data_IF_434558429836
#
_entry.id   IF_434558429836
#
_cell.length_a   1.000
_cell.length_b   1.000
_cell.length_c   1.000
_cell.angle_alpha   90.00
_cell.angle_beta   90.00
_cell.angle_gamma   90.00
#
_symmetry.space_group_name_H-M   'P 1'
#
loop_
_entity.id
_entity.type
_entity.pdbx_description
1 polymer ?
#
# COMPACT_ATOMS: atom_id res chain seq x y z
N UNK A 1 -10.43 -12.62 12.66
CA UNK A 1 -8.87 -12.60 12.26
C UNK A 1 -8.54 -11.33 12.35
N UNK A 2 -7.00 -10.97 12.64
CA UNK A 2 -6.80 -9.27 12.91
C UNK A 2 -6.10 -9.11 12.07
N UNK A 3 -7.03 -8.31 11.12
CA UNK A 3 -6.27 -7.23 9.73
C UNK A 3 -6.02 -5.89 10.33
N UNK A 4 -4.92 -6.02 9.62
CA UNK A 4 -3.97 -4.23 9.80
C UNK A 4 -4.40 -3.86 8.74
N UNK A 5 -4.55 -2.37 9.39
CA UNK A 5 -5.20 -0.97 8.14
C UNK A 5 -3.11 -0.91 8.03
N UNK A 6 -2.96 -0.26 6.73
CA UNK A 6 -1.88 0.33 6.25
C UNK A 6 -2.66 1.65 5.90
N UNK A 7 -2.32 2.82 6.01
CA UNK A 7 -2.51 4.27 5.57
C UNK A 7 -1.22 4.64 4.75
N UNK A 8 -1.16 4.96 3.14
CA UNK A 8 -0.05 5.43 2.85
C UNK A 8 -0.63 6.85 2.38
N UNK A 9 0.22 8.09 2.29
CA UNK A 9 -0.14 9.71 1.40
C UNK A 9 1.46 9.81 0.41
N UNK A 10 1.02 10.08 -0.33
CA UNK A 10 1.76 10.90 -1.45
C UNK A 10 1.49 12.11 -1.49
N UNK A 11 2.59 12.79 -1.86
CA UNK A 11 2.68 14.51 -2.43
C UNK A 11 2.32 14.26 -3.72
N UNK A 12 1.36 15.47 -3.94
CA UNK A 12 0.84 15.60 -5.01
C UNK A 12 1.31 15.82 -6.29
N UNK A 13 2.60 15.51 -5.91
CA UNK A 13 4.03 15.49 -7.25
C UNK A 13 4.15 14.38 -8.04
N UNK A 14 3.83 13.32 -6.85
CA UNK A 14 4.13 11.80 -7.78
C UNK A 14 2.94 10.82 -7.37
N UNK A 15 2.66 10.69 -8.29
CA UNK A 15 1.18 10.54 -8.46
C UNK A 15 2.00 8.91 -9.02
N UNK A 16 1.26 7.64 -7.93
CA UNK A 16 2.03 6.52 -7.82
C UNK A 16 1.12 5.77 -9.16
N UNK A 17 1.68 4.86 -9.99
CA UNK A 17 0.85 4.12 -11.13
C UNK A 17 -0.07 2.94 -10.44
N UNK A 18 -1.24 3.35 -10.20
CA UNK A 18 -2.23 2.79 -9.62
C UNK A 18 -2.67 1.29 -9.96
N UNK A 19 -2.51 1.06 -11.35
CA UNK A 19 -2.60 -0.56 -11.91
C UNK A 19 -1.75 -1.11 -11.46
N UNK A 20 -0.12 -0.56 -11.45
CA UNK A 20 0.69 -1.47 -11.06
C UNK A 20 0.63 -1.88 -9.39
N UNK A 21 0.38 -0.66 -8.73
CA UNK A 21 0.68 -0.82 -7.09
C UNK A 21 -0.59 -1.99 -7.03
N UNK A 22 -1.95 -1.91 -7.49
CA UNK A 22 -2.98 -2.83 -7.26
C UNK A 22 -2.61 -4.56 -7.67
N UNK A 23 -1.86 -4.27 -9.10
CA UNK A 23 -1.43 -5.96 -9.62
C UNK A 23 -0.90 -6.29 -8.63
N UNK A 24 0.75 -5.66 -7.88
CA UNK A 24 1.71 -6.12 -6.97
C UNK A 24 1.12 -6.44 -5.58
N UNK A 25 0.18 -5.42 -5.09
CA UNK A 25 -0.56 -5.60 -3.55
C UNK A 25 -1.12 -6.51 -3.65
N UNK A 26 -2.03 -7.05 -4.85
CA UNK A 26 -3.12 -8.67 -4.77
C UNK A 26 -2.37 -9.39 -4.93
N UNK A 27 -1.22 -9.33 -4.97
CA UNK A 27 -0.49 -10.64 -5.81
C UNK A 27 0.24 -11.28 -4.59
N UNK A 28 0.39 -10.08 -3.29
CA UNK A 28 0.50 -10.45 -1.71
C UNK A 28 -0.36 -11.16 -0.94
N UNK A 29 -0.01 -12.34 -0.80
CA UNK A 29 -1.32 -13.30 -0.18
C UNK A 29 -1.89 -12.58 1.21
N UNK A 30 -1.50 -12.02 1.81
CA UNK A 30 -2.50 -11.38 2.88
C UNK A 30 -2.92 -9.99 2.96
N UNK A 31 -3.21 -9.56 1.77
CA UNK A 31 -3.73 -8.61 1.34
C UNK A 31 -5.09 -8.53 1.03
N UNK A 32 -6.24 -8.43 1.75
CA UNK A 32 -7.28 -9.05 2.05
C UNK A 32 -7.76 -7.82 1.24
N UNK A 33 -8.03 -6.14 1.74
CA UNK A 33 -8.65 -5.19 0.88
C UNK A 33 -7.87 -3.88 0.35
N UNK A 34 -8.36 -2.87 -0.19
CA UNK A 34 -7.36 -2.37 -0.65
C UNK A 34 -8.25 -1.05 -1.49
N UNK A 35 -8.13 0.16 -0.53
CA UNK A 35 -8.89 1.31 -0.99
C UNK A 35 -7.82 2.86 -1.36
N UNK A 36 -8.04 3.39 -2.83
CA UNK A 36 -7.59 4.28 -3.49
C UNK A 36 -8.51 5.78 -3.30
N UNK A 37 -7.86 6.30 -2.52
CA UNK A 37 -7.93 7.43 -1.87
C UNK A 37 -7.74 8.63 -2.87
N UNK A 38 -7.70 8.36 -4.31
CA UNK A 38 -7.45 9.79 -5.22
C UNK A 38 -7.49 10.99 -5.22
N UNK A 39 -8.60 11.42 -4.05
CA UNK A 39 -9.03 12.52 -4.08
C UNK A 39 -8.24 13.39 -2.97
N UNK A 40 -7.25 12.00 -1.88
CA UNK A 40 -7.09 12.64 -0.92
C UNK A 40 -5.32 12.38 -0.82
N UNK A 41 -4.67 12.01 -1.94
CA UNK A 41 -3.54 11.28 -2.68
C UNK A 41 -3.16 10.22 -1.25
N UNK A 42 -4.17 9.61 -0.89
CA UNK A 42 -4.06 8.76 0.18
C UNK A 42 -4.38 6.79 -0.71
N UNK A 43 -3.53 5.78 0.34
CA UNK A 43 -4.08 4.45 -0.13
C UNK A 43 -4.31 3.71 1.28
N UNK A 44 -5.12 3.50 1.71
CA UNK A 44 -5.63 2.45 2.14
C UNK A 44 -5.52 0.88 1.72
N UNK A 45 -4.71 0.16 2.55
CA UNK A 45 -4.39 -1.50 2.75
C UNK A 45 -4.47 -2.02 3.63
N UNK A 46 -5.55 -3.08 3.78
CA UNK A 46 -5.82 -4.01 4.56
C UNK A 46 -5.02 -5.17 4.66
N UNK A 47 -4.51 -5.95 5.60
CA UNK A 47 -3.76 -7.10 5.18
C UNK A 47 -3.66 -7.67 6.39
N UNK A 48 -3.56 -8.87 6.46
CA UNK A 48 -3.82 -9.94 7.46
C UNK A 48 -2.04 -10.02 8.13
N UNK A 49 -1.67 -9.72 9.05
CA UNK A 49 -0.49 -9.50 9.67
C UNK A 49 0.28 -11.03 10.01
N UNK A 50 -0.87 -12.51 9.39
CA UNK A 50 -0.40 -13.93 9.44
C UNK A 50 0.15 -14.01 8.49
N UNK A 51 0.00 -13.32 7.20
CA UNK A 51 0.23 -13.93 5.73
C UNK A 51 1.23 -12.76 5.51
N UNK A 52 1.25 -11.72 5.73
CA UNK A 52 2.36 -10.95 5.33
C UNK A 52 2.33 -9.68 6.29
N UNK A 53 3.36 -8.94 6.43
CA UNK A 53 4.05 -7.39 7.42
C UNK A 53 3.76 -6.20 6.72
N UNK A 54 3.52 -5.62 7.33
CA UNK A 54 3.65 -3.99 7.00
C UNK A 54 4.72 -3.53 6.27
N UNK A 55 6.20 -3.96 6.57
CA UNK A 55 7.16 -3.83 6.13
C UNK A 55 7.09 -4.67 4.09
N UNK A 56 6.66 -5.71 4.37
CA UNK A 56 6.65 -6.32 3.17
C UNK A 56 5.98 -5.85 2.11
N UNK A 57 4.79 -5.20 2.55
CA UNK A 57 3.62 -4.00 1.96
C UNK A 57 4.24 -2.71 1.51
N UNK A 58 5.19 -2.08 2.28
CA UNK A 58 6.19 -1.19 2.31
C UNK A 58 7.27 -1.45 0.89
N UNK A 59 7.90 -2.36 1.21
CA UNK A 59 8.68 -2.87 0.06
C UNK A 59 8.60 -2.97 -1.25
N UNK A 60 7.38 -4.15 -1.39
CA UNK A 60 6.30 -3.86 -2.51
C UNK A 60 6.13 -2.81 -3.33
N UNK A 61 5.67 -1.49 -2.49
CA UNK A 61 5.45 -0.25 -2.64
C UNK A 61 6.89 0.53 -3.86
N UNK A 62 8.13 -0.04 -2.53
CA UNK A 62 9.34 0.68 -2.63
C UNK A 62 9.93 0.13 -4.42
N UNK A 63 9.74 -0.98 -4.35
CA UNK A 63 9.76 -2.04 -5.95
C UNK A 63 9.18 -1.42 -6.86
N UNK A 64 8.14 -1.15 -6.78
CA UNK A 64 7.36 -0.32 -7.87
C UNK A 64 7.57 1.29 -8.10
N UNK A 65 8.36 1.77 -7.27
CA UNK A 65 8.93 3.19 -6.97
C UNK A 65 8.30 4.03 -6.34
N UNK A 66 7.06 3.71 -5.84
CA UNK A 66 6.76 4.23 -4.73
C UNK A 66 7.11 4.34 -3.40
N UNK A 67 7.88 5.60 -2.65
CA UNK A 67 8.06 5.61 -1.81
C UNK A 67 7.21 6.34 -0.72
N UNK A 68 6.22 5.73 -0.02
CA UNK A 68 5.69 6.70 1.36
C UNK A 68 6.29 7.04 1.69
N UNK A 69 5.90 8.78 2.46
CA UNK A 69 6.33 9.19 3.43
C UNK A 69 6.62 8.82 4.57
N UNK A 70 7.34 7.79 5.22
CA UNK A 70 7.28 7.84 6.13
C UNK A 70 7.81 8.82 7.00
N UNK A 71 6.70 9.33 7.40
CA UNK A 71 7.05 11.14 8.24
C UNK A 71 7.72 10.71 9.77
N UNK A 72 8.82 10.80 9.91
CA UNK A 72 10.24 10.75 10.52
C UNK A 72 10.00 12.39 10.96
#
# INVERSE_FOLDING_TARGET
MATKQLTFSWNSSSSPDFDSLKQRLSALRGVTEMDIQSADNGLVVDFDERFSSAQEIVNTLEEIGYRPNDGR
#
